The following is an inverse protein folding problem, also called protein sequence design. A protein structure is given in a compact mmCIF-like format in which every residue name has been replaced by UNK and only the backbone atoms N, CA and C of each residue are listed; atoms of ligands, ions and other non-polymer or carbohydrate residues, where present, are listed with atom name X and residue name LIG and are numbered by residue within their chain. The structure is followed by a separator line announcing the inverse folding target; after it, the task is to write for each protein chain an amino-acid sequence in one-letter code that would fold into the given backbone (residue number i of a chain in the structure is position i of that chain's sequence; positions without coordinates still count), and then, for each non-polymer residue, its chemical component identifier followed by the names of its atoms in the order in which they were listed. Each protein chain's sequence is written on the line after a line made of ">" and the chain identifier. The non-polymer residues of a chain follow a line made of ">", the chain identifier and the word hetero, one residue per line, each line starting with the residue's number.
data_IF_857560802792
#
_entry.id   IF_857560802792
#
_cell.length_a   1.000
_cell.length_b   1.000
_cell.length_c   1.000
_cell.angle_alpha   90.00
_cell.angle_beta   90.00
_cell.angle_gamma   90.00
#
_symmetry.space_group_name_H-M   'P 1'
#
loop_
_entity.id
_entity.type
_entity.pdbx_description
1 polymer ?
#
# COMPACT_ATOMS: atom_id res chain seq x y z
N UNK A 1 -0.54 -8.16 7.71
CA UNK A 1 0.76 -7.34 6.77
C UNK A 1 0.10 -6.45 6.90
N UNK A 2 1.05 -5.48 7.47
CA UNK A 2 1.01 -4.13 7.71
C UNK A 2 0.58 -3.36 6.15
N UNK A 3 -0.28 -2.52 6.80
CA UNK A 3 -0.56 -1.62 5.24
C UNK A 3 -1.07 0.05 5.40
N UNK A 4 -0.76 0.64 4.83
CA UNK A 4 -0.98 2.44 4.73
C UNK A 4 -1.83 2.64 3.53
N UNK A 5 -2.66 3.93 3.92
CA UNK A 5 -3.85 4.01 3.23
C UNK A 5 -3.97 5.40 4.00
N UNK A 6 -4.77 6.65 2.89
CA UNK A 6 -4.35 8.05 2.73
C UNK A 6 -6.36 8.05 2.43
N UNK A 7 -6.66 8.73 3.61
CA UNK A 7 -7.87 9.70 2.73
C UNK A 7 -7.74 10.91 2.60
N UNK A 8 -8.02 11.16 1.74
CA UNK A 8 -8.14 13.08 1.18
C UNK A 8 -9.31 13.37 1.30
N UNK A 9 -9.45 14.49 1.92
CA UNK A 9 -11.20 15.35 1.48
C UNK A 9 -10.80 16.95 1.01
N UNK A 10 -11.42 17.06 0.30
CA UNK A 10 -11.61 19.13 -0.03
C UNK A 10 -12.72 19.46 -0.24
N UNK A 11 -12.94 20.72 0.31
CA UNK A 11 -14.59 21.05 0.11
C UNK A 11 -13.96 22.37 -1.13
N UNK A 12 -15.67 22.19 -2.04
CA UNK A 12 -15.42 23.08 -3.61
C UNK A 12 -16.86 24.17 -3.33
N UNK A 13 -17.66 24.13 -1.85
CA UNK A 13 -18.20 24.98 -1.58
C UNK A 13 -18.24 25.77 -1.12
N UNK A 14 -18.72 27.00 -2.00
CA UNK A 14 -18.58 28.75 -1.29
C UNK A 14 -19.03 28.83 0.06
N UNK A 15 -19.14 28.38 1.21
CA UNK A 15 -19.17 28.57 2.66
C UNK A 15 -18.52 27.79 3.15
N UNK A 16 -17.56 28.35 4.26
CA UNK A 16 -17.43 27.70 5.40
C UNK A 16 -17.83 26.47 5.82
N UNK A 17 -17.55 25.19 6.11
CA UNK A 17 -18.12 24.31 7.06
C UNK A 17 -17.48 23.96 8.47
N UNK A 18 -18.12 24.30 9.09
CA UNK A 18 -17.54 23.69 10.84
C UNK A 18 -18.50 23.06 11.54
N UNK A 19 -17.37 21.87 11.87
CA UNK A 19 -18.33 20.88 12.51
C UNK A 19 -18.00 19.89 11.91
N UNK A 20 -16.73 19.42 11.28
CA UNK A 20 -17.07 18.32 10.37
C UNK A 20 -16.47 17.22 11.07
N UNK A 21 -16.96 16.19 11.26
CA UNK A 21 -16.33 14.70 11.70
C UNK A 21 -15.90 13.78 10.47
N UNK A 22 -15.31 13.31 10.50
CA UNK A 22 -15.22 11.92 9.42
C UNK A 22 -14.72 10.96 10.32
N UNK A 23 -15.91 9.12 9.83
CA UNK A 23 -15.91 8.27 10.69
C UNK A 23 -15.38 7.18 9.59
N UNK A 24 -14.56 6.55 9.82
CA UNK A 24 -13.64 5.62 9.49
C UNK A 24 -14.21 3.83 9.60
N UNK A 25 -15.15 3.24 9.11
CA UNK A 25 -15.49 1.79 9.49
C UNK A 25 -14.33 1.23 8.49
N UNK A 26 -13.79 0.22 9.05
CA UNK A 26 -12.98 -0.61 9.27
C UNK A 26 -13.24 -2.38 8.87
N UNK A 27 -12.94 -3.13 7.90
CA UNK A 27 -13.04 -4.44 7.81
C UNK A 27 -12.79 -4.91 9.46
N UNK A 28 -13.32 -5.90 9.34
CA UNK A 28 -13.28 -7.26 10.91
C UNK A 28 -11.91 -7.29 11.02
N UNK A 29 -11.46 -7.69 10.05
CA UNK A 29 -10.16 -8.25 9.78
C UNK A 29 -8.81 -7.37 10.68
N UNK A 30 -9.07 -5.88 10.29
CA UNK A 30 -8.44 -4.87 10.34
C UNK A 30 -8.13 -4.51 11.87
N UNK A 31 -6.14 -4.67 11.87
CA UNK A 31 -6.07 -3.84 13.06
C UNK A 31 -5.61 -2.73 13.08
N UNK A 32 -5.76 -1.49 13.68
CA UNK A 32 -5.24 0.04 13.88
C UNK A 32 -3.79 0.00 14.18
N UNK A 33 -3.03 0.48 13.88
CA UNK A 33 -1.62 0.99 14.79
C UNK A 33 -1.65 2.39 14.96
N UNK A 34 -1.71 2.99 13.98
CA UNK A 34 -1.23 4.62 13.82
C UNK A 34 -2.06 5.27 12.92
N UNK A 35 -2.19 6.88 13.29
CA UNK A 35 -2.65 7.80 11.84
C UNK A 35 -2.21 9.17 12.75
N UNK A 36 -2.01 9.85 11.05
CA UNK A 36 -1.55 11.01 11.11
C UNK A 36 -2.84 12.10 10.14
N UNK A 37 -3.42 12.72 10.91
CA UNK A 37 -2.82 13.21 12.15
C UNK A 37 -4.07 12.33 13.26
N UNK A 38 -3.34 12.56 14.68
CA UNK A 38 -3.93 11.33 15.23
C UNK A 38 -5.66 11.54 15.39
N UNK A 39 -6.11 9.82 15.58
CA UNK A 39 -7.57 10.04 15.39
C UNK A 39 -8.21 10.14 17.22
N UNK A 40 -9.39 10.78 17.41
CA UNK A 40 -9.82 10.72 18.87
C UNK A 40 -9.91 9.20 19.40
N UNK A 41 -9.82 7.97 18.63
CA UNK A 41 -10.62 6.97 18.98
C UNK A 41 -10.38 5.89 18.22
N UNK A 42 -9.14 5.98 17.35
CA UNK A 42 -8.70 5.10 16.31
C UNK A 42 -9.68 5.17 14.91
N UNK A 43 -11.06 5.80 14.96
CA UNK A 43 -12.17 5.85 13.73
C UNK A 43 -12.69 7.05 13.52
N UNK A 44 -12.29 7.90 13.91
CA UNK A 44 -13.14 9.45 13.94
C UNK A 44 -12.13 10.51 14.39
N UNK A 45 -12.07 11.59 13.15
CA UNK A 45 -11.27 12.90 13.20
C UNK A 45 -12.16 13.76 13.06
N UNK A 46 -12.10 14.91 13.96
CA UNK A 46 -12.60 16.16 14.13
C UNK A 46 -12.01 17.31 12.90
N UNK A 47 -12.65 17.90 12.18
CA UNK A 47 -11.99 19.00 10.91
C UNK A 47 -13.04 19.94 11.61
N UNK A 48 -12.02 20.72 12.25
CA UNK A 48 -12.92 22.18 12.83
C UNK A 48 -13.38 22.92 11.75
N UNK A 49 -12.56 23.30 10.67
CA UNK A 49 -13.19 24.38 9.83
C UNK A 49 -12.18 23.88 8.93
N UNK A 50 -13.62 23.99 7.55
CA UNK A 50 -12.94 23.59 6.05
C UNK A 50 -13.67 25.07 5.13
N UNK A 51 -12.60 25.45 4.71
CA UNK A 51 -13.02 26.79 3.87
C UNK A 51 -12.55 26.06 2.55
N UNK A 52 -13.96 27.25 1.12
CA UNK A 52 -13.38 26.76 -0.40
C UNK A 52 -11.79 26.56 -0.56
N UNK A 53 -11.85 25.93 -1.18
CA UNK A 53 -10.73 25.44 -1.69
C UNK A 53 -9.78 24.66 -0.82
N UNK A 54 -10.24 24.12 0.50
CA UNK A 54 -9.34 23.60 1.44
C UNK A 54 -9.46 21.92 1.63
N UNK A 55 -8.39 21.71 1.98
CA UNK A 55 -8.49 19.86 2.06
C UNK A 55 -7.51 19.69 2.86
N UNK A 56 -7.31 18.22 3.75
CA UNK A 56 -6.57 17.99 4.31
C UNK A 56 -6.60 16.12 3.44
N UNK A 57 -5.19 15.61 4.33
CA UNK A 57 -5.15 14.10 4.17
C UNK A 57 -4.57 13.58 5.50
N UNK A 58 -5.83 11.98 5.73
CA UNK A 58 -5.20 11.34 6.89
C UNK A 58 -4.53 9.82 6.32
N UNK A 59 -3.09 10.09 6.57
CA UNK A 59 -2.47 8.65 6.78
C UNK A 59 -2.83 7.85 7.85
N UNK A 60 -3.63 6.32 7.29
CA UNK A 60 -3.63 5.20 8.73
C UNK A 60 -2.69 4.40 8.29
N UNK A 61 -2.45 3.83 9.09
CA UNK A 61 -1.58 2.65 9.69
C UNK A 61 -2.18 1.79 9.81
N UNK A 62 -2.12 0.46 9.51
CA UNK A 62 -3.29 -0.52 10.10
C UNK A 62 -2.19 -2.06 9.42
N UNK A 63 -2.63 -3.43 10.14
CA UNK A 63 -2.41 -4.84 9.57
C UNK A 63 -3.67 -5.77 9.73
N UNK A 64 -3.70 -6.13 8.51
CA UNK A 64 -4.59 -7.27 7.84
C UNK A 64 -4.37 -8.64 8.23
N UNK A 65 -5.12 -8.99 9.03
CA UNK A 65 -5.03 -10.55 9.21
C UNK A 65 -6.12 -11.33 8.48
N UNK A 66 -6.12 -11.28 7.14
CA UNK A 66 -7.28 -12.38 6.53
C UNK A 66 -6.47 -12.94 5.21
N UNK A 67 -7.38 -13.96 4.92
CA UNK A 67 -7.11 -14.96 3.84
C UNK A 67 -6.82 -14.46 2.72
N UNK A 68 -5.61 -15.03 1.74
CA UNK A 68 -5.47 -14.66 0.29
C UNK A 68 -7.12 -15.15 -0.27
N UNK A 69 -7.67 -13.86 -1.21
CA UNK A 69 -8.65 -13.78 -1.90
C UNK A 69 -10.21 -13.31 -1.64
N UNK A 70 -10.25 -13.10 -0.19
CA UNK A 70 -11.36 -11.96 0.44
C UNK A 70 -11.36 -10.63 -0.27
N UNK A 71 -12.17 -10.26 -0.32
CA UNK A 71 -12.73 -8.76 -0.45
C UNK A 71 -12.58 -7.78 0.86
N UNK A 72 -11.87 -7.06 0.79
CA UNK A 72 -12.36 -6.23 2.34
C UNK A 72 -12.79 -4.57 1.94
N UNK A 73 -13.95 -4.30 2.90
CA UNK A 73 -14.48 -3.04 2.49
C UNK A 73 -14.01 -2.22 3.44
N UNK A 74 -13.21 -1.01 3.03
CA UNK A 74 -13.19 0.26 3.99
C UNK A 74 -13.75 1.52 3.57
N UNK A 75 -15.04 1.94 4.65
CA UNK A 75 -15.86 2.76 4.33
C UNK A 75 -15.60 3.93 5.12
N UNK A 76 -15.25 5.23 4.46
CA UNK A 76 -15.50 6.49 5.28
C UNK A 76 -16.58 7.89 4.99
N UNK A 77 -17.20 8.19 5.63
CA UNK A 77 -18.23 8.85 6.32
C UNK A 77 -17.50 10.42 6.37
N UNK A 78 -17.85 11.41 5.79
CA UNK A 78 -17.84 12.92 6.20
C UNK A 78 -19.36 13.35 6.85
N UNK A 79 -19.38 14.23 8.04
CA UNK A 79 -20.69 14.26 7.81
C UNK A 79 -20.13 15.48 9.10
N UNK A 80 -21.16 16.18 9.68
CA UNK A 80 -21.53 17.39 10.68
C UNK A 80 -21.84 16.71 12.00
N UNK A 81 -21.39 17.16 12.81
CA UNK A 81 -21.69 17.01 14.51
C UNK A 81 -22.17 18.03 14.87
N UNK A 82 -23.49 18.41 15.42
CA UNK A 82 -23.87 19.32 15.80
C UNK A 82 -24.99 19.28 17.19
N UNK A 83 -24.50 19.47 18.11
CA UNK A 83 -25.82 19.50 19.46
C UNK A 83 -25.96 18.08 19.61
N UNK A 84 -25.05 16.92 19.43
CA UNK A 84 -24.87 15.65 20.00
C UNK A 84 -25.45 14.87 19.07
N UNK A 85 -25.91 15.33 17.92
CA UNK A 85 -25.95 14.64 16.33
C UNK A 85 -25.14 14.69 15.34
N UNK A 86 -25.05 13.46 14.37
CA UNK A 86 -24.15 13.76 13.17
C UNK A 86 -25.20 13.28 11.98
N UNK A 87 -25.04 14.14 11.10
CA UNK A 87 -25.58 14.43 10.00
C UNK A 87 -24.24 14.15 8.85
N UNK A 88 -24.99 12.99 7.60
CA UNK A 88 -23.62 12.23 6.82
C UNK A 88 -24.01 13.41 5.71
N UNK A 89 -23.12 14.14 5.38
CA UNK A 89 -22.91 14.66 4.01
C UNK A 89 -22.45 13.81 3.16
N UNK A 90 -21.63 12.73 3.28
CA UNK A 90 -20.83 12.20 2.06
C UNK A 90 -20.21 10.94 2.73
N UNK A 91 -20.32 9.43 1.85
CA UNK A 91 -20.21 8.46 2.14
C UNK A 91 -18.96 8.17 0.75
N UNK A 92 -17.77 7.52 1.16
CA UNK A 92 -17.43 6.82 -0.01
C UNK A 92 -16.55 5.42 0.46
N UNK A 93 -16.39 3.92 -0.30
CA UNK A 93 -16.39 3.20 0.32
C UNK A 93 -15.04 2.15 -0.79
N UNK A 94 -14.02 1.74 -0.82
CA UNK A 94 -12.73 1.40 -1.11
C UNK A 94 -12.80 -0.18 -1.15
N UNK A 95 -12.96 -0.88 -1.83
CA UNK A 95 -12.45 -2.36 -1.61
C UNK A 95 -11.63 -2.75 -1.92
N UNK A 96 -10.32 -3.38 -1.14
CA UNK A 96 -9.28 -4.29 -0.96
C UNK A 96 -9.53 -5.58 -1.08
N UNK A 97 -8.21 -5.99 -1.78
CA UNK A 97 -8.85 -7.78 -1.95
C UNK A 97 -6.81 -8.05 -1.84
N UNK A 98 -6.71 -9.32 -0.82
CA UNK A 98 -5.83 -9.43 -0.38
C UNK A 98 -5.10 -10.61 -1.51
N UNK A 99 -4.30 -10.22 -2.69
CA UNK A 99 -3.36 -11.51 -3.43
C UNK A 99 -2.81 -12.19 -2.86
N UNK A 100 -2.70 -13.44 -2.81
CA UNK A 100 -1.48 -14.64 -2.14
C UNK A 100 -0.61 -14.44 -3.60
N UNK A 101 0.99 -14.03 -3.75
CA UNK A 101 1.78 -13.65 -4.63
C UNK A 101 2.04 -15.47 -5.00
N UNK A 102 1.46 -15.81 -6.27
CA UNK A 102 1.78 -17.02 -6.52
C UNK A 102 3.17 -17.18 -7.63
N UNK A 103 4.05 -16.36 -7.74
CA UNK A 103 5.11 -16.50 -8.27
C UNK A 103 6.37 -15.62 -7.13
N UNK A 104 7.09 -16.38 -6.49
CA UNK A 104 8.36 -15.97 -5.83
C UNK A 104 9.44 -16.24 -6.56
N UNK A 105 10.08 -14.70 -6.92
CA UNK A 105 11.23 -14.51 -7.50
C UNK A 105 12.39 -13.90 -6.19
N UNK A 106 13.41 -14.24 -6.59
CA UNK A 106 14.76 -13.78 -5.86
C UNK A 106 16.58 -13.52 -6.50
N UNK A 107 16.84 -12.64 -6.52
CA UNK A 107 18.51 -12.66 -6.58
C UNK A 107 19.35 -12.48 -5.73
N UNK A 108 20.48 -12.87 -5.82
CA UNK A 108 21.83 -13.21 -5.43
C UNK A 108 23.16 -12.80 -6.33
N UNK A 109 23.99 -12.08 -5.99
CA UNK A 109 25.81 -12.34 -6.34
C UNK A 109 26.26 -12.63 -5.61
N UNK A 110 27.04 -13.47 -5.73
CA UNK A 110 28.03 -14.41 -5.03
C UNK A 110 27.41 -14.57 -4.06
N UNK A 111 26.09 -15.16 -3.68
CA UNK A 111 25.52 -15.95 -2.96
C UNK A 111 24.63 -14.88 -1.50
N UNK A 112 24.97 -13.52 -1.89
CA UNK A 112 24.06 -12.70 -1.07
C UNK A 112 23.38 -11.51 -2.25
N UNK A 113 21.94 -11.29 -1.17
CA UNK A 113 21.41 -10.63 -1.75
C UNK A 113 21.76 -8.88 -1.91
N UNK A 114 22.41 -8.60 -1.19
CA UNK A 114 22.92 -7.43 -0.92
C UNK A 114 24.41 -7.29 -1.05
N UNK A 115 25.05 -7.04 -2.25
CA UNK A 115 26.56 -7.58 -2.45
C UNK A 115 27.16 -6.11 -3.34
N UNK A 116 28.15 -5.70 -2.71
CA UNK A 116 29.11 -4.93 -3.03
C UNK A 116 30.53 -5.27 -3.85
N UNK A 117 30.48 -5.29 -5.26
CA UNK A 117 31.64 -5.74 -6.31
C UNK A 117 32.99 -4.72 -6.31
N UNK A 118 34.05 -5.01 -6.20
CA UNK A 118 35.30 -4.16 -6.51
C UNK A 118 35.34 -4.55 -8.23
N UNK A 119 35.98 -3.61 -8.84
CA UNK A 119 36.37 -3.28 -10.19
C UNK A 119 36.90 -4.61 -10.80
N UNK A 120 36.84 -4.67 -11.80
CA UNK A 120 37.41 -6.45 -12.04
C UNK A 120 36.67 -7.67 -11.43
N UNK A 121 36.04 -7.73 -10.60
CA UNK A 121 35.81 -8.63 -9.78
C UNK A 121 35.08 -9.70 -10.73
N UNK A 122 34.76 -10.96 -10.56
CA UNK A 122 34.04 -11.65 -11.57
C UNK A 122 32.68 -12.04 -10.39
N UNK A 123 31.68 -11.72 -11.47
CA UNK A 123 30.00 -11.78 -10.55
C UNK A 123 30.03 -13.31 -10.96
N UNK A 124 29.31 -14.08 -9.82
CA UNK A 124 28.00 -15.19 -9.74
C UNK A 124 26.95 -14.38 -9.50
N UNK A 125 25.78 -14.42 -10.68
CA UNK A 125 24.58 -13.52 -10.69
C UNK A 125 23.53 -14.69 -10.88
N UNK A 126 22.89 -15.09 -9.39
CA UNK A 126 21.85 -16.20 -9.98
C UNK A 126 20.33 -15.87 -9.50
N UNK A 127 19.21 -16.12 -10.10
CA UNK A 127 18.35 -16.27 -10.24
C UNK A 127 17.39 -17.38 -9.60
N UNK A 128 16.72 -16.98 -8.25
CA UNK A 128 16.00 -18.37 -8.04
C UNK A 128 14.26 -18.17 -8.51
N UNK A 129 13.19 -18.38 -8.82
CA UNK A 129 12.30 -18.56 -9.20
C UNK A 129 11.51 -19.83 -8.58
N UNK A 130 10.26 -19.30 -8.13
CA UNK A 130 9.40 -20.83 -7.91
C UNK A 130 7.92 -20.19 -7.89
N UNK A 131 6.76 -20.97 -8.21
CA UNK A 131 5.88 -20.86 -8.24
C UNK A 131 5.22 -21.44 -6.90
N UNK A 132 4.90 -20.94 -6.04
CA UNK A 132 4.09 -21.00 -4.88
C UNK A 132 2.90 -20.81 -4.50
N UNK A 133 1.70 -20.67 -5.65
CA UNK A 133 0.57 -20.86 -5.57
C UNK A 133 -0.13 -22.10 -6.14
N UNK A 134 -1.27 -22.24 -6.30
CA UNK A 134 -2.04 -23.47 -6.48
C UNK A 134 -2.04 -23.66 -8.05
N UNK A 135 -2.47 -22.69 -8.98
CA UNK A 135 -2.18 -22.86 -10.05
C UNK A 135 -1.14 -22.68 -11.08
N UNK A 136 -0.40 -23.78 -12.07
CA UNK A 136 -0.14 -23.94 -12.92
C UNK A 136 0.51 -22.59 -13.38
N UNK A 137 1.71 -22.22 -13.89
CA UNK A 137 1.88 -20.94 -15.22
C UNK A 137 2.41 -21.75 -16.13
N UNK A 138 1.75 -21.14 -17.89
CA UNK A 138 2.72 -21.94 -18.88
C UNK A 138 3.04 -21.01 -19.29
N UNK A 139 4.18 -20.97 -19.99
CA UNK A 139 4.67 -20.19 -20.81
C UNK A 139 5.39 -18.62 -20.91
N UNK A 140 6.11 -18.75 -19.22
CA UNK A 140 6.86 -17.96 -18.39
C UNK A 140 8.38 -17.34 -19.56
N UNK A 141 8.34 -16.35 -19.55
CA UNK A 141 9.47 -15.38 -19.73
C UNK A 141 10.59 -14.77 -18.66
N UNK A 142 11.38 -15.00 -18.23
CA UNK A 142 12.43 -14.01 -17.95
C UNK A 142 13.70 -13.27 -18.41
N UNK A 143 13.06 -12.20 -17.97
CA UNK A 143 13.85 -11.24 -18.55
C UNK A 143 14.79 -10.58 -17.57
N UNK A 144 16.49 -10.62 -17.32
CA UNK A 144 17.15 -9.98 -16.96
C UNK A 144 17.88 -8.79 -17.74
N UNK A 145 17.75 -7.78 -17.54
CA UNK A 145 18.70 -6.40 -17.91
C UNK A 145 19.36 -5.35 -17.14
N UNK A 146 20.64 -5.53 -17.45
CA UNK A 146 22.03 -5.07 -17.02
C UNK A 146 21.92 -3.89 -17.76
N UNK A 147 21.16 -2.82 -16.66
CA UNK A 147 21.70 -1.52 -16.92
C UNK A 147 22.74 -0.71 -17.07
N UNK A 148 24.01 -1.17 -16.57
CA UNK A 148 25.18 -0.12 -15.85
C UNK A 148 26.34 -0.80 -17.40
N UNK A 149 26.95 0.29 -17.45
CA UNK A 149 28.14 0.27 -18.36
C UNK A 149 29.33 -0.44 -17.77
N UNK A 150 29.27 -0.52 -16.76
CA UNK A 150 30.13 -1.24 -15.86
C UNK A 150 30.40 -2.54 -15.48
N UNK A 151 29.25 -3.30 -16.53
CA UNK A 151 29.30 -4.73 -16.73
C UNK A 151 30.19 -5.07 -17.92
N UNK A 152 31.00 -5.84 -18.49
CA UNK A 152 31.67 -6.20 -19.33
C UNK A 152 30.57 -7.77 -19.89
N UNK A 153 29.90 -7.50 -20.41
CA UNK A 153 29.04 -8.45 -21.18
C UNK A 153 29.69 -9.49 -22.16
N UNK A 154 30.95 -9.01 -22.84
CA UNK A 154 31.33 -9.57 -23.55
C UNK A 154 31.40 -11.41 -22.95
N UNK A 155 31.90 -11.18 -21.25
CA UNK A 155 32.67 -12.24 -20.73
C UNK A 155 30.87 -13.09 -20.38
N UNK A 156 30.40 -12.71 -20.51
CA UNK A 156 28.50 -13.26 -19.79
C UNK A 156 28.68 -14.59 -20.51
N UNK A 157 28.09 -15.75 -18.92
CA UNK A 157 28.06 -16.98 -19.80
C UNK A 157 26.72 -17.11 -18.75
N UNK A 158 25.93 -17.72 -19.66
CA UNK A 158 24.71 -18.67 -19.29
C UNK A 158 24.65 -20.26 -18.97
N UNK A 159 24.31 -20.58 -17.50
CA UNK A 159 24.27 -21.85 -17.33
C UNK A 159 22.89 -21.91 -16.73
N UNK A 160 22.15 -22.64 -17.59
CA UNK A 160 20.80 -23.43 -17.36
C UNK A 160 20.86 -24.77 -16.07
#
# INVERSE_FOLDING_TARGET
>A
KEIQFSINYFSNIDYTLSGLRLDVEYPEKFEFISANPQSLDEKEWDIEKLDKAQGGRIKITGSLMEEAGKQMEFKVKLGLWKEGEYTLLKETTKNVEIIEPQLYISQQINGFSNYIASPGEKLHYEIYFRNIGNTPFENLFLTNSFNSSVFDLSTLKVDK
#
